data_IF_628191992063
#
_entry.id   IF_628191992063
#
_cell.length_a   1.000
_cell.length_b   1.000
_cell.length_c   1.000
_cell.angle_alpha   90.00
_cell.angle_beta   90.00
_cell.angle_gamma   90.00
#
_symmetry.space_group_name_H-M   'P 1'
#
loop_
_entity.id
_entity.type
_entity.pdbx_description
1 polymer ?
#
# COMPACT_ATOMS: atom_id res chain seq x y z
N UNK A 1 2.00 17.02 -11.12
CA UNK A 1 1.89 16.21 -9.85
C UNK A 1 2.79 16.55 -9.01
N UNK A 2 2.84 16.66 -7.55
CA UNK A 2 3.62 16.75 -7.01
C UNK A 2 3.90 15.57 -6.67
N UNK A 3 5.70 15.45 -5.70
CA UNK A 3 5.80 13.90 -5.43
C UNK A 3 4.98 13.09 -4.38
N UNK A 4 4.46 14.02 -3.72
CA UNK A 4 3.11 13.79 -2.67
C UNK A 4 2.15 13.07 -3.38
N UNK A 5 1.35 13.33 -3.80
CA UNK A 5 0.28 12.65 -4.74
C UNK A 5 1.08 11.38 -5.47
N UNK A 6 2.61 11.74 -6.09
CA UNK A 6 3.20 10.40 -6.94
C UNK A 6 2.84 9.31 -5.66
N UNK A 7 3.58 9.45 -4.54
CA UNK A 7 3.31 8.52 -3.33
C UNK A 7 2.06 7.84 -3.14
N UNK A 8 0.97 8.96 -2.77
CA UNK A 8 -0.01 8.42 -2.78
C UNK A 8 -0.97 7.24 -4.09
N UNK A 9 -0.84 7.76 -4.92
CA UNK A 9 -1.00 6.79 -6.31
C UNK A 9 0.00 5.62 -6.15
N UNK A 10 1.21 5.70 -5.76
CA UNK A 10 2.08 3.98 -5.85
C UNK A 10 1.66 3.24 -4.66
N UNK A 11 1.17 3.83 -3.66
CA UNK A 11 0.56 3.24 -2.06
C UNK A 11 -0.52 2.56 -2.21
N UNK A 12 -1.39 2.90 -3.20
CA UNK A 12 -3.07 2.78 -3.68
C UNK A 12 -2.54 1.36 -4.61
N UNK A 13 -1.85 1.75 -5.51
CA UNK A 13 -1.49 0.42 -6.68
C UNK A 13 -1.18 -0.63 -5.89
N UNK A 14 0.31 -0.47 -4.29
CA UNK A 14 0.48 -1.52 -4.09
C UNK A 14 -0.50 -2.29 -2.93
N UNK A 15 -1.29 -1.39 -2.09
CA UNK A 15 -3.06 -1.71 -2.01
C UNK A 15 -3.37 -2.18 -2.56
N UNK A 16 -3.56 -2.08 -3.72
CA UNK A 16 -4.37 -3.01 -4.59
C UNK A 16 -4.10 -4.88 -5.03
N UNK A 17 -2.38 -4.42 -4.99
CA UNK A 17 -2.25 -5.81 -5.43
C UNK A 17 -1.98 -6.41 -4.05
N UNK A 18 -1.32 -6.02 -3.06
CA UNK A 18 -1.77 -6.47 -1.25
C UNK A 18 -2.96 -7.34 -1.07
N UNK A 19 -4.42 -6.65 -1.61
CA UNK A 19 -5.18 -7.17 -1.03
C UNK A 19 -6.13 -8.41 -2.16
N UNK A 20 -5.37 -8.17 -3.36
CA UNK A 20 -5.76 -9.36 -4.13
C UNK A 20 -5.01 -10.61 -3.83
N UNK A 21 -3.67 -10.56 -3.31
CA UNK A 21 -2.25 -11.10 -2.78
C UNK A 21 -3.07 -12.11 -1.65
N UNK A 22 -3.55 -10.73 -0.56
CA UNK A 22 -4.09 -11.37 0.92
C UNK A 22 -5.21 -12.19 0.42
N UNK A 23 -6.27 -11.93 -0.62
CA UNK A 23 -7.55 -12.95 -0.64
C UNK A 23 -7.44 -14.50 -0.77
N UNK A 24 -5.71 -14.62 -1.81
CA UNK A 24 -5.85 -15.67 -2.01
C UNK A 24 -4.88 -16.61 -0.81
N UNK A 25 -4.73 -15.86 0.00
CA UNK A 25 -3.86 -16.19 1.50
C UNK A 25 -4.65 -15.69 2.54
N UNK A 26 -5.25 -15.90 3.07
CA UNK A 26 -5.95 -14.89 4.07
C UNK A 26 -5.56 -14.90 5.41
N UNK A 27 -5.29 -16.36 5.53
CA UNK A 27 -4.24 -16.02 7.41
C UNK A 27 -3.35 -15.84 7.28
N UNK A 28 -2.65 -15.12 6.34
CA UNK A 28 -1.34 -13.94 5.97
C UNK A 28 -1.94 -12.81 5.73
N UNK A 29 -3.23 -12.27 5.63
CA UNK A 29 -3.31 -10.87 5.16
C UNK A 29 -2.73 -9.78 5.30
N UNK A 30 -2.77 -9.37 6.94
CA UNK A 30 -2.26 -8.59 7.67
C UNK A 30 -0.88 -8.57 7.28
N UNK A 31 -0.37 -9.67 7.41
CA UNK A 31 1.44 -9.77 7.32
C UNK A 31 1.82 -9.43 6.15
N UNK A 32 1.13 -9.11 4.47
CA UNK A 32 0.99 -9.07 3.56
C UNK A 32 1.01 -7.56 3.34
N UNK A 33 -0.22 -6.58 4.03
CA UNK A 33 -0.30 -5.61 4.09
C UNK A 33 1.29 -4.83 5.11
N UNK A 34 1.43 -5.27 5.61
CA UNK A 34 2.96 -4.85 6.48
C UNK A 34 3.86 -4.85 5.94
N UNK A 35 4.11 -6.41 5.04
CA UNK A 35 5.17 -6.42 3.70
C UNK A 35 5.01 -5.10 2.55
N UNK A 36 4.38 -5.17 2.37
CA UNK A 36 3.75 -4.02 1.27
C UNK A 36 3.80 -2.87 1.47
N UNK A 37 3.33 -2.46 2.91
CA UNK A 37 3.95 -1.14 3.64
C UNK A 37 5.32 -1.13 3.35
N UNK A 38 6.00 -2.27 4.36
CA UNK A 38 7.57 -1.74 4.02
C UNK A 38 8.09 -1.68 3.03
N UNK A 39 7.76 -2.58 1.98
CA UNK A 39 8.44 -2.31 0.37
C UNK A 39 7.90 -1.36 -0.39
N UNK A 40 6.90 -0.53 0.18
CA UNK A 40 6.33 0.89 -0.01
C UNK A 40 7.54 1.71 -0.02
N UNK A 41 7.95 1.79 1.11
CA UNK A 41 8.86 2.95 1.62
C UNK A 41 10.34 2.58 1.15
N UNK A 42 10.79 1.53 0.76
CA UNK A 42 12.04 0.98 -0.15
C UNK A 42 11.93 1.76 -1.42
N UNK A 43 10.88 1.96 -1.78
CA UNK A 43 10.21 2.23 -3.46
C UNK A 43 10.45 3.12 -3.52
N UNK A 44 9.52 4.47 -2.46
CA UNK A 44 9.47 5.82 -2.44
C UNK A 44 10.93 6.06 -2.19
N UNK A 45 12.01 5.66 -1.11
CA UNK A 45 13.08 6.54 -0.49
C UNK A 45 14.25 5.79 -2.12
N UNK A 46 13.62 5.14 -3.18
CA UNK A 46 14.86 4.87 -3.91
C UNK A 46 14.14 5.68 -5.11
N UNK A 47 12.78 5.66 -5.60
CA UNK A 47 12.54 6.59 -6.79
C UNK A 47 12.66 8.38 -6.61
N UNK A 48 12.13 8.51 -5.37
CA UNK A 48 12.35 10.18 -5.09
C UNK A 48 13.56 10.79 -4.58
N UNK A 49 14.41 9.92 -3.33
CA UNK A 49 15.62 9.98 -3.11
C UNK A 49 15.72 11.45 -1.92
N UNK A 50 13.93 11.48 -1.31
CA UNK A 50 13.80 12.66 -0.52
C UNK A 50 14.39 12.08 0.85
N UNK A 51 14.67 13.21 1.36
CA UNK A 51 14.72 13.11 3.08
C UNK A 51 13.52 13.65 3.79
N UNK A 52 12.70 13.86 3.63
CA UNK A 52 11.29 14.39 4.10
C UNK A 52 10.93 12.92 4.93
N UNK A 53 11.42 12.49 5.69
CA UNK A 53 10.53 11.27 6.40
C UNK A 53 9.16 11.30 7.02
N UNK A 54 8.68 12.53 7.18
CA UNK A 54 7.20 12.41 7.11
C UNK A 54 6.13 12.04 5.79
N UNK A 55 7.02 12.41 4.63
CA UNK A 55 6.45 12.08 3.15
C UNK A 55 7.06 10.44 3.36
N UNK A 56 7.78 10.41 3.83
CA UNK A 56 8.16 8.36 3.41
C UNK A 56 7.48 7.49 4.22
N UNK A 57 7.65 7.97 5.59
CA UNK A 57 6.61 7.17 6.26
C UNK A 57 5.08 6.93 6.59
N UNK A 58 4.23 8.38 6.78
CA UNK A 58 3.20 8.75 7.02
C UNK A 58 2.42 8.81 5.95
N UNK A 59 3.02 10.09 5.26
CA UNK A 59 1.95 10.26 3.86
C UNK A 59 1.66 9.19 3.16
N UNK A 60 0.03 9.23 3.01
CA UNK A 60 -0.43 7.82 2.05
C UNK A 60 -0.26 6.24 2.40
N UNK A 61 0.46 6.35 3.58
CA UNK A 61 0.21 5.08 4.21
C UNK A 61 -1.45 4.83 4.90
N UNK A 62 -2.44 5.15 4.85
CA UNK A 62 -3.84 5.46 5.17
C UNK A 62 -4.64 5.21 3.28
N UNK A 63 -3.54 5.46 2.59
CA UNK A 63 -4.01 4.87 1.56
C UNK A 63 -4.16 3.51 0.71
N UNK A 64 -2.68 3.08 1.75
CA UNK A 64 -2.57 1.82 1.37
C UNK A 64 -3.57 0.62 1.66
N UNK A 65 -3.51 0.61 3.18
CA UNK A 65 -4.36 0.02 3.87
C UNK A 65 -6.15 0.29 3.16
N UNK A 66 -6.48 1.36 3.45
CA UNK A 66 -7.93 1.68 2.84
C UNK A 66 -8.08 1.27 1.59
N UNK A 67 -6.92 0.81 0.82
CA UNK A 67 -7.31 0.23 -0.56
C UNK A 67 -6.94 -1.48 -0.58
N UNK A 68 -5.86 -1.68 0.33
CA UNK A 68 -5.71 -3.02 0.31
C UNK A 68 -7.13 -3.61 1.13
N UNK A 69 -7.44 -3.07 1.92
CA UNK A 69 -8.99 -3.53 2.75
C UNK A 69 -10.24 -3.24 2.18
N UNK A 70 -10.69 -2.56 1.41
CA UNK A 70 -11.65 -2.60 0.48
C UNK A 70 -11.33 -3.47 -0.73
N UNK A 71 -10.09 -3.46 -1.61
CA UNK A 71 -10.44 -4.96 -2.39
C UNK A 71 -10.15 -6.19 -1.41
N UNK A 72 -10.01 -6.35 -0.53
CA UNK A 72 -10.36 -7.39 0.67
C UNK A 72 -11.90 -7.68 0.56
N UNK A 73 -12.31 -6.62 0.81
CA UNK A 73 -13.88 -6.46 1.32
C UNK A 73 -14.75 -7.04 -0.15
N UNK A 74 -14.05 -5.97 -1.35
CA UNK A 74 -14.88 -6.30 -2.39
C UNK A 74 -14.88 -8.22 -2.60
N UNK A 75 -13.41 -8.39 -2.87
CA UNK A 75 -13.67 -9.81 -3.09
C UNK A 75 -14.11 -11.13 -2.33
N UNK A 76 -14.55 -10.61 -0.96
CA UNK A 76 -14.94 -11.28 -0.18
C UNK A 76 -16.35 -11.59 -0.14
N UNK A 77 -17.37 -10.33 -1.07
CA UNK A 77 -18.81 -10.21 -0.70
C UNK A 77 -18.98 -10.76 -2.19
N UNK A 78 -17.79 -10.76 -3.40
CA UNK A 78 -18.61 -11.29 -4.51
C UNK A 78 -18.55 -12.75 -4.68
N UNK A 79 -18.34 -13.15 -3.58
CA UNK A 79 -17.98 -14.82 -3.68
C UNK A 79 -19.78 -15.07 -2.84
#
# INVERSE_FOLDING_TARGET
MEIEDKVLVWRGILGVIAGIISYFIIHYAILIAILFYVASIFLVMYLYKRRDRSVVYFKGITILFATWFLILLILYNIQ
#
